data_IF_636750271931
#
_entry.id   IF_636750271931
#
_cell.length_a   1.000
_cell.length_b   1.000
_cell.length_c   1.000
_cell.angle_alpha   90.00
_cell.angle_beta   90.00
_cell.angle_gamma   90.00
#
_symmetry.space_group_name_H-M   'P 1'
#
loop_
_entity.id
_entity.type
_entity.pdbx_description
1 polymer ?
#
# COMPACT_ATOMS: atom_id res chain seq x y z
N UNK A 1 -10.46 31.12 -16.29
CA UNK A 1 -11.36 30.74 -14.87
C UNK A 1 -10.15 30.15 -13.65
N UNK A 2 -9.85 31.11 -12.68
CA UNK A 2 -8.97 30.57 -11.61
C UNK A 2 -10.02 29.14 -11.40
N UNK A 3 -8.84 28.63 -10.45
CA UNK A 3 -9.21 27.93 -9.51
C UNK A 3 -9.79 27.99 -8.04
N UNK A 4 -10.57 27.40 -7.79
CA UNK A 4 -11.56 27.88 -6.20
C UNK A 4 -10.41 27.91 -4.79
N UNK A 5 -10.72 28.62 -4.40
CA UNK A 5 -9.56 29.15 -2.85
C UNK A 5 -9.90 27.64 -2.15
N UNK A 6 -11.01 26.98 -2.18
CA UNK A 6 -10.82 25.25 -1.22
C UNK A 6 -10.66 24.32 -2.56
N UNK A 7 -10.13 24.73 -3.37
CA UNK A 7 -9.77 23.45 -4.12
C UNK A 7 -8.62 22.99 -3.17
N UNK A 8 -8.70 21.59 -3.50
CA UNK A 8 -7.17 20.89 -3.09
C UNK A 8 -7.14 19.55 -2.92
N UNK A 9 -6.36 19.03 -2.44
CA UNK A 9 -6.68 17.19 -2.70
C UNK A 9 -6.11 16.70 -1.25
N UNK A 10 -6.41 15.51 -0.93
CA UNK A 10 -5.51 14.48 0.14
C UNK A 10 -4.56 13.69 -0.33
N UNK A 11 -3.81 13.69 1.01
CA UNK A 11 -2.23 12.69 0.74
C UNK A 11 -2.82 11.60 1.64
N UNK A 12 -2.56 10.41 1.03
CA UNK A 12 -2.37 9.39 2.03
C UNK A 12 -1.04 8.91 1.97
N UNK A 13 -0.87 8.65 3.34
CA UNK A 13 0.36 8.42 4.20
C UNK A 13 0.00 6.82 4.34
N UNK A 14 0.73 5.85 3.82
CA UNK A 14 0.49 4.48 4.21
C UNK A 14 1.47 4.01 5.72
N UNK A 15 0.58 3.68 6.55
CA UNK A 15 1.23 3.08 7.67
C UNK A 15 1.45 1.82 7.22
N UNK A 16 0.45 0.63 6.60
CA UNK A 16 0.79 -0.43 5.80
C UNK A 16 0.03 -0.43 4.13
N UNK A 17 1.22 -1.29 3.80
CA UNK A 17 0.63 -1.37 1.78
C UNK A 17 0.69 -3.45 2.05
N UNK A 18 -0.73 -3.81 1.50
CA UNK A 18 -0.32 -5.59 0.74
C UNK A 18 -0.54 -5.66 -0.70
N UNK A 19 0.83 -5.60 -1.45
CA UNK A 19 0.54 -6.47 -2.74
C UNK A 19 0.07 -8.09 -2.78
N UNK A 20 -1.14 -8.07 -2.88
CA UNK A 20 -1.43 -9.61 -3.76
C UNK A 20 -1.36 -9.95 -4.72
N UNK A 21 -0.77 -10.78 -5.37
CA UNK A 21 -1.08 -11.28 -7.24
C UNK A 21 -1.15 -12.81 -7.12
N UNK A 22 -2.37 -12.65 -7.81
CA UNK A 22 -3.01 -14.32 -8.35
C UNK A 22 -1.77 -15.00 -8.81
N UNK A 23 -2.02 -16.68 -8.47
CA UNK A 23 -0.94 -17.38 -9.09
C UNK A 23 -2.30 -18.84 -9.57
N UNK A 24 -1.91 -19.28 -10.47
CA UNK A 24 -3.11 -20.09 -11.12
C UNK A 24 -3.09 -21.66 -10.14
N UNK A 25 -1.83 -22.26 -9.33
CA UNK A 25 -2.26 -22.99 -8.11
C UNK A 25 -3.03 -22.80 -7.18
N UNK A 26 -3.62 -21.56 -7.38
CA UNK A 26 -4.42 -20.77 -5.72
C UNK A 26 -3.10 -20.77 -4.59
N UNK A 27 -2.17 -20.56 -5.06
CA UNK A 27 -1.36 -19.85 -3.96
C UNK A 27 -0.86 -18.72 -4.01
N UNK A 28 -1.65 -17.78 -3.65
CA UNK A 28 -1.46 -16.66 -3.89
C UNK A 28 -0.69 -15.87 -3.11
N UNK A 29 0.54 -15.06 -4.16
CA UNK A 29 2.08 -14.63 -3.37
C UNK A 29 1.07 -12.74 -2.76
N UNK A 30 1.63 -12.87 -1.36
CA UNK A 30 0.84 -11.86 -0.48
C UNK A 30 2.21 -11.16 0.02
N UNK A 31 2.66 -9.75 -0.12
CA UNK A 31 3.42 -9.66 0.49
C UNK A 31 3.07 -7.93 1.56
N UNK A 32 3.46 -7.61 2.15
CA UNK A 32 3.09 -7.11 3.34
C UNK A 32 4.42 -6.09 3.47
N UNK A 33 4.16 -4.72 3.44
CA UNK A 33 4.84 -3.88 4.06
C UNK A 33 4.26 -2.93 4.91
N UNK A 34 5.00 -2.81 6.18
CA UNK A 34 4.45 -2.07 7.28
C UNK A 34 5.47 -1.09 7.95
N UNK A 35 4.92 0.13 7.55
CA UNK A 35 6.24 1.33 7.88
C UNK A 35 6.42 1.36 9.31
N UNK A 36 7.81 1.21 9.37
CA UNK A 36 8.40 1.24 10.65
C UNK A 36 9.66 2.70 10.64
N UNK A 37 9.51 2.74 12.13
CA UNK A 37 10.42 4.19 12.21
C UNK A 37 11.78 4.14 11.38
N UNK A 38 12.44 3.53 10.76
CA UNK A 38 13.42 3.32 10.39
C UNK A 38 12.91 3.25 8.39
N UNK A 39 12.15 3.05 8.39
CA UNK A 39 11.48 2.60 6.77
C UNK A 39 10.44 1.49 6.89
N UNK A 40 10.45 0.27 5.93
CA UNK A 40 9.45 -0.49 5.81
C UNK A 40 9.53 -1.70 6.09
N UNK A 41 9.30 -2.41 6.97
CA UNK A 41 9.60 -4.10 6.84
C UNK A 41 8.28 -4.97 5.73
N UNK A 42 9.10 -6.15 5.61
CA UNK A 42 8.73 -6.89 4.37
C UNK A 42 8.63 -8.23 4.88
N UNK A 43 7.13 -8.57 4.32
CA UNK A 43 7.03 -9.86 5.20
C UNK A 43 6.33 -10.22 3.84
N UNK A 44 6.54 -11.82 3.82
CA UNK A 44 6.27 -12.23 2.60
C UNK A 44 4.75 -13.37 3.52
N UNK A 45 3.45 -13.53 3.21
CA UNK A 45 2.73 -14.67 3.86
C UNK A 45 1.62 -15.52 2.70
N UNK A 46 1.87 -16.78 3.00
CA UNK A 46 1.45 -17.30 2.58
C UNK A 46 -0.30 -17.56 2.94
N UNK A 47 -0.92 -17.68 1.64
CA UNK A 47 -2.89 -18.18 2.21
C UNK A 47 -2.90 -19.41 2.81
#
# INVERSE_FOLDING_TARGET
>A
MPRPANWGGYRLTPSFVEFWQQRADRLHDRVWYTRTGEGWRIERHYP
#
